data_IF_612728258738
#
_entry.id   IF_612728258738
#
_cell.length_a   1.000
_cell.length_b   1.000
_cell.length_c   1.000
_cell.angle_alpha   90.00
_cell.angle_beta   90.00
_cell.angle_gamma   90.00
#
_symmetry.space_group_name_H-M   'P 1'
#
loop_
_entity.id
_entity.type
_entity.pdbx_description
1 polymer ?
#
# COMPACT_ATOMS: atom_id res chain seq x y z
N UNK A 1 -31.86 50.28 48.42
CA UNK A 1 -32.03 50.39 46.83
C UNK A 1 -30.57 49.23 46.30
N UNK A 2 -30.73 48.17 46.54
CA UNK A 2 -29.93 47.10 45.96
C UNK A 2 -29.89 46.43 44.43
N UNK A 3 -28.87 47.14 43.68
CA UNK A 3 -28.61 46.68 42.57
C UNK A 3 -27.89 45.24 42.18
N UNK A 4 -28.94 44.34 41.99
CA UNK A 4 -28.22 42.83 41.32
C UNK A 4 -28.05 42.82 40.10
N UNK A 5 -26.69 42.70 39.63
CA UNK A 5 -26.20 42.46 38.49
C UNK A 5 -25.99 40.83 37.91
N UNK A 6 -26.79 39.89 37.40
CA UNK A 6 -26.61 38.93 37.12
C UNK A 6 -25.62 38.87 35.89
N UNK A 7 -24.32 37.86 36.51
CA UNK A 7 -23.47 37.75 35.17
C UNK A 7 -24.04 35.92 35.18
N UNK A 8 -24.56 36.37 33.43
CA UNK A 8 -24.54 35.07 32.47
C UNK A 8 -23.52 33.79 32.07
N UNK A 9 -22.94 33.26 33.30
CA UNK A 9 -21.57 32.52 32.98
C UNK A 9 -21.99 31.48 32.03
N UNK A 10 -21.37 31.38 30.61
CA UNK A 10 -21.58 30.45 29.95
C UNK A 10 -20.39 29.02 29.97
N UNK A 11 -21.15 28.42 30.44
CA UNK A 11 -19.90 27.07 30.88
C UNK A 11 -19.95 26.42 29.92
N UNK A 12 -18.81 26.89 29.17
CA UNK A 12 -18.17 26.55 27.60
C UNK A 12 -18.10 24.78 28.08
N UNK A 13 -18.74 23.63 27.92
CA UNK A 13 -17.80 22.45 28.28
C UNK A 13 -17.26 22.02 26.84
N UNK A 14 -15.74 22.23 26.87
CA UNK A 14 -15.05 21.87 26.76
C UNK A 14 -15.04 20.02 26.29
N UNK A 15 -15.38 19.85 25.16
CA UNK A 15 -16.02 18.23 24.70
C UNK A 15 -13.96 18.16 24.70
N UNK A 16 -13.83 17.41 25.66
CA UNK A 16 -12.38 16.76 25.80
C UNK A 16 -12.71 15.52 25.00
N UNK A 17 -12.16 15.64 23.22
CA UNK A 17 -11.82 14.54 22.44
C UNK A 17 -10.77 13.66 23.38
N UNK A 18 -11.55 12.31 23.77
CA UNK A 18 -11.17 10.87 24.69
C UNK A 18 -10.18 11.11 23.34
N UNK A 19 -9.03 10.93 23.80
CA UNK A 19 -7.61 9.88 22.69
C UNK A 19 -8.79 8.42 22.03
N UNK A 20 -9.40 8.30 21.61
CA UNK A 20 -9.48 6.80 21.01
C UNK A 20 -7.75 5.61 21.29
N UNK A 21 -8.02 5.46 22.38
CA UNK A 21 -6.53 4.56 23.22
C UNK A 21 -6.85 3.06 22.47
N UNK A 22 -7.28 2.95 20.66
CA UNK A 22 -7.23 1.82 20.14
C UNK A 22 -6.24 0.68 20.25
N UNK A 23 -7.02 -0.23 21.10
CA UNK A 23 -6.27 -1.54 21.48
C UNK A 23 -6.49 -2.43 20.65
N UNK A 24 -5.63 -2.95 20.09
CA UNK A 24 -4.78 -4.23 19.38
C UNK A 24 -5.16 -5.13 20.52
N UNK A 25 -5.95 -6.42 20.34
CA UNK A 25 -5.70 -7.52 20.54
C UNK A 25 -5.63 -8.82 20.22
N UNK A 26 -6.01 -9.53 19.85
CA UNK A 26 -5.18 -11.01 19.07
C UNK A 26 -4.53 -11.02 17.53
N UNK A 27 -3.67 -11.64 17.76
CA UNK A 27 -2.73 -11.70 16.47
C UNK A 27 -4.12 -12.35 15.46
N UNK A 28 -4.21 -11.86 14.59
CA UNK A 28 -5.11 -12.65 13.37
C UNK A 28 -3.70 -13.51 12.29
N UNK A 29 -3.12 -12.50 12.02
CA UNK A 29 -2.08 -13.47 10.82
C UNK A 29 -0.78 -12.73 11.28
N UNK A 30 -0.14 -13.13 10.59
CA UNK A 30 1.15 -13.10 10.47
C UNK A 30 1.86 -13.35 8.78
N UNK A 31 2.14 -12.24 8.52
CA UNK A 31 2.72 -11.49 7.09
C UNK A 31 4.36 -11.93 6.64
N UNK A 32 5.12 -11.75 5.78
CA UNK A 32 6.26 -11.93 5.41
C UNK A 32 6.67 -10.02 6.06
N UNK A 33 6.04 -9.30 5.78
CA UNK A 33 5.91 -7.63 6.04
C UNK A 33 5.90 -7.29 7.10
N UNK A 34 3.99 -7.71 7.55
CA UNK A 34 3.16 -7.41 8.57
C UNK A 34 2.79 -8.32 9.40
N UNK A 35 1.90 -7.52 10.69
CA UNK A 35 1.66 -8.92 11.59
C UNK A 35 0.19 -8.01 11.85
N UNK A 36 -0.68 -8.53 11.83
CA UNK A 36 -2.22 -7.95 11.83
C UNK A 36 -2.80 -8.78 12.37
N UNK A 37 -3.39 -7.65 13.75
CA UNK A 37 -4.37 -7.54 14.90
C UNK A 37 -5.98 -7.13 14.58
N UNK A 38 -6.32 -8.42 15.44
CA UNK A 38 -7.68 -7.68 15.59
C UNK A 38 -8.29 -6.19 16.71
N UNK A 39 -9.19 -5.19 16.55
CA UNK A 39 -9.31 -4.49 17.19
C UNK A 39 -10.68 -4.51 18.10
N UNK A 40 -11.04 -3.96 18.85
CA UNK A 40 -12.37 -3.68 19.64
C UNK A 40 -13.69 -4.07 18.90
N UNK A 41 -13.45 -3.25 17.42
CA UNK A 41 -14.14 -3.13 16.35
C UNK A 41 -14.00 -4.31 15.51
N UNK A 42 -14.85 -5.15 15.55
CA UNK A 42 -14.94 -6.06 14.22
C UNK A 42 -14.77 -5.76 12.69
N UNK A 43 -15.07 -4.76 12.43
CA UNK A 43 -14.32 -4.51 11.16
C UNK A 43 -13.06 -3.36 11.05
N UNK A 44 -12.45 -3.26 12.14
CA UNK A 44 -11.10 -2.99 11.95
C UNK A 44 -10.01 -3.62 12.39
N UNK A 45 -8.69 -3.36 11.84
CA UNK A 45 -7.66 -3.82 12.44
C UNK A 45 -6.56 -3.59 12.27
N UNK A 46 -5.46 -3.38 12.64
CA UNK A 46 -4.65 -2.61 13.26
C UNK A 46 -2.98 -3.67 12.66
N UNK A 47 -2.50 -3.14 11.42
CA UNK A 47 -1.12 -3.93 10.99
C UNK A 47 -0.30 -2.92 11.07
N UNK A 48 0.79 -4.26 11.51
CA UNK A 48 2.28 -3.80 12.40
C UNK A 48 3.34 -4.00 11.55
N UNK A 49 4.05 -2.79 10.61
CA UNK A 49 4.90 -3.02 9.97
C UNK A 49 6.43 -3.68 10.46
N UNK A 50 7.28 -4.65 9.72
CA UNK A 50 8.13 -5.58 10.68
C UNK A 50 9.11 -4.72 9.90
N UNK A 51 10.34 -4.48 10.43
CA UNK A 51 11.97 -4.62 10.02
C UNK A 51 12.36 -5.85 9.22
N UNK A 52 11.50 -6.85 8.57
CA UNK A 52 11.92 -7.86 7.44
C UNK A 52 12.00 -7.64 6.56
N UNK A 53 12.81 -7.80 5.07
CA UNK A 53 13.17 -8.00 4.27
C UNK A 53 13.08 -9.32 3.54
N UNK A 54 12.41 -9.37 2.32
CA UNK A 54 11.72 -11.10 2.26
C UNK A 54 12.35 -10.71 0.14
N UNK A 55 13.14 -12.02 -0.01
CA UNK A 55 12.78 -12.26 -1.17
C UNK A 55 13.22 -13.86 -1.66
N UNK A 56 12.89 -13.58 -3.00
CA UNK A 56 12.67 -15.18 -3.67
C UNK A 56 11.58 -16.10 -2.71
N UNK A 57 10.60 -15.11 -3.25
CA UNK A 57 9.06 -15.55 -2.26
C UNK A 57 9.57 -15.89 -0.61
N UNK A 58 10.45 -15.69 -0.25
CA UNK A 58 10.79 -15.77 1.36
C UNK A 58 11.96 -17.05 1.94
N UNK A 59 12.45 -17.31 0.63
CA UNK A 59 13.62 -18.00 0.61
C UNK A 59 14.82 -17.30 1.27
N UNK A 60 14.89 -15.99 1.58
CA UNK A 60 15.76 -15.40 1.71
C UNK A 60 14.99 -14.29 2.82
N UNK A 61 15.71 -14.09 4.33
CA UNK A 61 14.95 -13.45 5.13
C UNK A 61 16.05 -12.54 6.05
N UNK A 62 16.23 -11.36 5.92
CA UNK A 62 17.10 -10.14 6.46
C UNK A 62 16.17 -9.92 7.54
N UNK A 63 16.65 -8.92 8.71
CA UNK A 63 16.03 -8.06 9.30
C UNK A 63 17.07 -6.58 9.05
N UNK A 64 16.41 -5.46 8.72
CA UNK A 64 16.69 -4.33 7.94
C UNK A 64 15.71 -3.22 9.17
N UNK A 65 16.94 -2.88 10.00
CA UNK A 65 16.69 -1.83 10.98
C UNK A 65 15.82 -0.75 10.49
N UNK A 66 14.57 -0.47 10.68
CA UNK A 66 13.66 1.06 10.62
C UNK A 66 13.18 0.49 9.16
N UNK A 67 13.21 -0.56 8.74
CA UNK A 67 12.00 -0.29 7.16
C UNK A 67 11.06 -0.82 7.60
N UNK A 68 10.61 -1.32 8.45
CA UNK A 68 9.00 -0.98 8.98
C UNK A 68 8.32 0.19 9.12
N UNK A 69 9.00 0.92 9.99
CA UNK A 69 8.62 2.32 10.19
C UNK A 69 8.36 2.93 8.46
N UNK A 70 9.38 2.86 7.73
CA UNK A 70 9.93 3.81 6.36
C UNK A 70 8.73 3.14 5.34
N UNK A 71 8.07 1.61 4.94
CA UNK A 71 7.32 1.42 4.87
C UNK A 71 5.69 2.07 5.13
N UNK A 72 5.44 1.94 6.75
CA UNK A 72 4.22 2.36 7.14
C UNK A 72 4.15 3.87 6.63
N UNK A 73 4.92 4.56 6.97
CA UNK A 73 5.12 5.81 6.36
C UNK A 73 4.70 6.09 5.40
N UNK A 74 5.67 5.53 4.59
CA UNK A 74 5.52 5.84 2.41
C UNK A 74 3.78 5.61 2.55
N UNK A 75 3.26 3.96 2.93
CA UNK A 75 2.60 3.69 2.85
C UNK A 75 0.86 4.55 3.00
N UNK A 76 1.31 5.04 4.16
CA UNK A 76 0.09 5.67 4.99
C UNK A 76 -0.02 7.47 3.91
N UNK A 77 1.48 8.09 3.62
CA UNK A 77 1.12 9.13 2.56
C UNK A 77 0.20 9.08 1.24
N UNK A 78 0.95 7.55 0.38
CA UNK A 78 0.16 7.36 -0.40
C UNK A 78 -1.36 7.00 -0.22
N UNK A 79 -1.45 6.13 0.69
CA UNK A 79 -3.09 5.80 0.98
C UNK A 79 -3.75 7.35 1.25
N UNK A 80 -3.35 8.45 1.96
CA UNK A 80 -4.05 9.56 2.29
C UNK A 80 -3.93 10.26 1.26
N UNK A 81 -3.35 10.21 0.33
CA UNK A 81 -2.94 10.87 -1.21
C UNK A 81 -4.42 10.37 -2.10
N UNK A 82 -4.34 9.13 -1.74
CA UNK A 82 -5.33 7.80 -3.35
C UNK A 82 -6.61 8.26 -2.35
N UNK A 83 -7.02 8.51 -1.09
CA UNK A 83 -8.07 8.31 -0.64
C UNK A 83 -8.97 10.03 -0.84
N UNK A 84 -8.04 11.13 -1.16
CA UNK A 84 -8.02 12.13 -1.26
C UNK A 84 -9.13 12.84 -2.72
N UNK A 85 -7.98 11.81 -3.60
CA UNK A 85 -8.80 11.72 -4.73
C UNK A 85 -9.69 11.01 -4.82
N UNK A 86 -10.60 10.18 -3.93
CA UNK A 86 -11.22 9.48 -3.83
C UNK A 86 -11.47 8.21 -4.58
N UNK A 87 -10.19 6.92 -4.29
CA UNK A 87 -10.16 6.10 -4.49
C UNK A 87 -10.18 5.62 -2.92
N UNK A 88 -11.51 4.23 -3.01
CA UNK A 88 -11.60 3.69 -1.59
C UNK A 88 -10.50 2.69 -1.25
N UNK A 89 -10.33 3.42 -0.05
CA UNK A 89 -9.11 1.90 0.18
C UNK A 89 -9.53 1.77 1.73
N UNK A 90 -8.66 0.20 1.97
CA UNK A 90 -8.59 -0.20 3.69
C UNK A 90 -8.27 1.07 4.53
N UNK A 91 -7.55 1.84 4.45
CA UNK A 91 -6.50 2.88 5.11
C UNK A 91 -7.50 3.67 5.85
N UNK A 92 -7.32 3.61 7.22
CA UNK A 92 -8.22 4.86 8.15
C UNK A 92 -7.61 5.74 8.60
N UNK A 93 -6.38 5.51 8.69
CA UNK A 93 -4.71 6.37 9.70
C UNK A 93 -4.31 5.27 10.36
N UNK A 94 -2.83 6.78 10.04
CA UNK A 94 -1.46 5.96 10.97
C UNK A 94 -1.69 6.17 12.69
N UNK A 95 -1.41 5.35 12.96
CA UNK A 95 -1.65 5.03 14.54
C UNK A 95 -0.18 5.37 15.41
N UNK A 96 0.95 5.02 14.64
CA UNK A 96 2.28 5.26 14.99
C UNK A 96 3.22 5.04 13.69
N UNK A 97 4.71 5.05 14.03
CA UNK A 97 5.48 4.76 13.24
C UNK A 97 5.91 3.17 12.50
N UNK A 98 5.00 2.67 13.07
CA UNK A 98 5.29 1.14 12.51
C UNK A 98 3.21 0.93 12.50
N UNK A 99 2.26 1.42 12.64
CA UNK A 99 1.16 0.80 12.85
C UNK A 99 -0.12 1.63 12.07
N UNK A 100 -0.62 1.00 11.69
CA UNK A 100 -2.06 1.77 10.49
C UNK A 100 -3.43 0.85 11.20
N UNK A 101 -4.31 1.76 11.59
CA UNK A 101 -5.65 1.80 11.45
C UNK A 101 -6.25 1.22 10.41
N UNK A 102 -6.67 0.12 10.15
CA UNK A 102 -7.41 -0.33 8.52
C UNK A 102 -8.81 -0.99 8.44
N UNK A 103 -9.45 -0.65 7.80
CA UNK A 103 -10.77 -1.71 7.64
C UNK A 103 -10.42 -3.03 7.11
N UNK A 104 -10.79 -3.89 8.53
CA UNK A 104 -10.97 -5.38 8.26
C UNK A 104 -11.69 -5.61 6.21
N UNK A 105 -10.73 -6.85 5.69
CA UNK A 105 -11.50 -6.64 4.14
C UNK A 105 -11.10 -8.26 4.24
N UNK A 106 -12.31 -8.85 3.25
CA UNK A 106 -11.70 -10.35 2.76
C UNK A 106 -11.17 -9.99 1.87
N UNK A 107 -9.25 -10.66 1.70
CA UNK A 107 -8.43 -10.16 0.82
C UNK A 107 -9.43 -10.73 -0.60
N UNK A 108 -9.02 -10.53 -2.07
CA UNK A 108 -9.23 -11.12 -2.95
C UNK A 108 -7.88 -11.44 -3.20
N UNK A 109 -7.68 -13.09 -4.03
CA UNK A 109 -6.50 -13.50 -3.59
C UNK A 109 -5.74 -13.40 -5.12
N UNK A 110 -5.20 -12.51 -5.49
CA UNK A 110 -4.68 -12.13 -6.53
C UNK A 110 -4.18 -10.55 -6.04
N UNK A 111 -2.71 -10.96 -6.41
CA UNK A 111 -1.92 -9.81 -7.21
C UNK A 111 -2.59 -9.13 -7.90
N UNK A 112 -2.34 -7.43 -8.36
CA UNK A 112 -2.54 -6.87 -9.20
C UNK A 112 -1.83 -6.51 -9.90
N UNK A 113 -0.98 -6.60 -10.69
CA UNK A 113 0.19 -5.99 -11.25
C UNK A 113 -0.13 -4.76 -12.31
N UNK A 114 0.71 -3.88 -12.36
CA UNK A 114 0.55 -3.21 -13.71
C UNK A 114 2.11 -2.76 -13.79
N UNK A 115 2.35 -2.57 -15.27
CA UNK A 115 3.36 -2.10 -15.73
C UNK A 115 3.62 -0.90 -16.74
N UNK A 116 4.30 0.02 -16.46
CA UNK A 116 4.14 1.14 -17.42
C UNK A 116 5.71 1.09 -18.42
N UNK A 117 6.82 0.22 -17.56
CA UNK A 117 8.28 -0.27 -18.15
C UNK A 117 7.90 -1.85 -17.80
N UNK A 118 9.34 -2.22 -19.22
CA UNK A 118 9.60 -3.29 -19.26
C UNK A 118 10.38 -3.38 -18.02
N UNK A 119 10.49 -4.57 -16.63
CA UNK A 119 11.13 -4.66 -16.25
C UNK A 119 11.01 -6.04 -15.33
N UNK A 120 12.16 -6.58 -14.26
CA UNK A 120 11.59 -7.56 -13.20
C UNK A 120 11.12 -8.96 -13.97
N UNK A 121 10.50 -9.71 -13.37
CA UNK A 121 9.51 -10.48 -13.87
C UNK A 121 8.88 -10.67 -15.54
N UNK A 122 8.77 -9.72 -15.75
CA UNK A 122 8.05 -9.45 -17.20
C UNK A 122 9.51 -9.48 -18.10
N UNK A 123 10.67 -8.55 -18.09
CA UNK A 123 11.39 -8.73 -18.85
C UNK A 123 12.40 -10.05 -18.95
N UNK A 124 12.30 -10.99 -18.17
CA UNK A 124 12.96 -12.28 -17.68
C UNK A 124 12.04 -13.45 -18.72
N UNK A 125 10.13 -13.03 -18.35
CA UNK A 125 9.64 -14.25 -18.94
C UNK A 125 9.70 -14.27 -20.30
N UNK A 126 9.45 -12.83 -21.01
CA UNK A 126 9.29 -12.27 -22.43
C UNK A 126 10.50 -12.51 -23.41
N UNK A 127 11.99 -12.15 -22.23
CA UNK A 127 13.35 -12.37 -22.81
C UNK A 127 13.38 -10.84 -23.65
N UNK A 128 12.68 -9.79 -22.97
CA UNK A 128 13.10 -8.48 -23.38
C UNK A 128 13.83 -7.82 -22.57
N UNK A 129 14.45 -6.60 -23.02
CA UNK A 129 15.28 -5.77 -22.58
C UNK A 129 14.56 -4.85 -21.47
N UNK A 130 14.96 -4.56 -19.67
CA UNK A 130 14.44 -3.44 -18.79
C UNK A 130 14.27 -2.24 -19.03
N UNK A 131 13.68 -1.64 -19.23
CA UNK A 131 13.29 -0.13 -19.23
C UNK A 131 12.92 0.55 -20.35
N UNK A 132 12.23 -0.43 -21.26
CA UNK A 132 11.48 -0.10 -22.61
C UNK A 132 9.90 0.27 -22.04
N UNK A 133 9.64 1.83 -22.42
CA UNK A 133 8.66 2.33 -21.93
C UNK A 133 6.94 1.24 -22.45
N UNK A 134 6.10 1.15 -22.40
CA UNK A 134 5.36 0.55 -22.76
C UNK A 134 4.32 1.44 -23.76
N UNK A 135 3.55 1.02 -24.54
CA UNK A 135 2.59 2.58 -25.35
C UNK A 135 1.09 2.55 -24.27
N UNK A 136 1.00 1.37 -24.28
CA UNK A 136 -0.47 1.43 -23.12
C UNK A 136 0.10 0.80 -21.67
N UNK A 137 0.20 0.14 -20.34
CA UNK A 137 0.40 0.12 -19.57
C UNK A 137 -0.27 -1.62 -19.50
N UNK A 138 0.47 -2.73 -19.26
CA UNK A 138 -0.24 -3.43 -18.80
C UNK A 138 -0.57 -4.31 -17.44
N UNK A 139 -1.67 -4.21 -17.49
CA UNK A 139 -2.61 -5.17 -16.09
C UNK A 139 -1.97 -7.11 -16.57
N UNK A 140 -1.39 -7.85 -15.43
CA UNK A 140 -1.33 -8.80 -14.84
C UNK A 140 -2.13 -9.45 -13.75
N UNK A 141 -2.43 -10.42 -13.84
CA UNK A 141 -3.12 -11.26 -12.54
C UNK A 141 -2.06 -12.34 -12.19
N UNK A 142 -1.64 -12.34 -11.00
CA UNK A 142 -1.05 -13.53 -10.08
C UNK A 142 -1.97 -13.95 -9.00
N UNK A 143 -1.92 -15.40 -9.29
CA UNK A 143 -2.71 -16.21 -7.86
C UNK A 143 -1.97 -15.55 -6.51
N UNK A 144 -3.01 -15.33 -5.75
CA UNK A 144 -2.04 -15.20 -4.25
C UNK A 144 -1.78 -16.19 -3.78
N UNK A 145 -0.96 -17.18 -3.70
CA UNK A 145 -0.82 -18.34 -2.83
C UNK A 145 0.61 -18.74 -2.82
N UNK A 146 1.21 -18.59 -1.65
CA UNK A 146 2.57 -19.33 -1.30
C UNK A 146 2.92 -20.31 -1.82
N UNK A 147 1.74 -21.50 -1.58
CA UNK A 147 2.47 -22.67 -1.79
C UNK A 147 2.87 -22.97 -2.85
N UNK A 148 2.09 -21.80 -4.00
CA UNK A 148 2.26 -22.39 -5.41
C UNK A 148 2.90 -21.53 -5.92
N UNK A 149 4.06 -20.65 -5.30
CA UNK A 149 5.01 -19.59 -5.39
C UNK A 149 4.27 -17.67 -6.72
N UNK A 150 3.10 -17.86 -6.10
CA UNK A 150 1.95 -16.62 -6.52
C UNK A 150 1.91 -16.98 -8.62
N UNK A 151 1.91 -17.83 -8.66
CA UNK A 151 1.87 -17.97 -10.09
C UNK A 151 0.90 -16.89 -11.55
N UNK A 152 1.64 -16.27 -12.28
CA UNK A 152 0.85 -16.01 -13.18
C UNK A 152 -0.25 -16.63 -13.72
N UNK A 153 -1.50 -15.67 -13.80
CA UNK A 153 -2.93 -16.61 -14.15
C UNK A 153 -3.43 -15.26 -15.75
N UNK A 154 -4.19 -15.51 -16.44
CA UNK A 154 -4.82 -15.55 -16.69
C UNK A 154 -6.19 -14.65 -16.73
N UNK A 155 -7.48 -14.32 -17.40
CA UNK A 155 -9.04 -14.05 -16.98
C UNK A 155 -9.61 -15.65 -16.42
N UNK A 156 -9.54 -16.32 -17.88
CA UNK A 156 -9.87 -17.25 -17.66
C UNK A 156 -9.78 -18.73 -16.70
N UNK A 157 -8.47 -18.48 -16.10
CA UNK A 157 -7.79 -18.69 -14.80
C UNK A 157 -8.50 -18.48 -13.89
N UNK A 158 -9.07 -16.82 -13.58
CA UNK A 158 -9.54 -16.45 -12.34
C UNK A 158 -10.66 -16.72 -12.46
N UNK A 159 -11.54 -16.65 -13.34
CA UNK A 159 -13.16 -17.25 -13.29
C UNK A 159 -13.04 -18.74 -12.82
N UNK A 160 -11.94 -19.43 -13.43
CA UNK A 160 -12.00 -21.09 -13.61
C UNK A 160 -12.15 -21.39 -12.29
N UNK A 161 -10.95 -20.69 -11.17
CA UNK A 161 -10.74 -20.18 -10.15
C UNK A 161 -11.62 -20.36 -9.00
N UNK A 162 -12.66 -19.43 -9.50
CA UNK A 162 -14.24 -18.98 -8.87
C UNK A 162 -13.19 -17.97 -7.90
N UNK A 163 -12.28 -16.73 -8.55
CA UNK A 163 -11.48 -16.12 -7.34
C UNK A 163 -12.56 -14.78 -7.88
N UNK A 164 -12.80 -14.44 -9.11
CA UNK A 164 -13.57 -12.90 -8.94
C UNK A 164 -14.34 -13.31 -10.64
N UNK A 165 -15.36 -12.43 -10.38
CA UNK A 165 -16.16 -12.75 -11.69
C UNK A 165 -15.98 -11.55 -12.91
N UNK A 166 -16.70 -11.84 -14.13
CA UNK A 166 -16.46 -10.94 -15.50
C UNK A 166 -16.26 -9.16 -14.90
N UNK A 167 -17.17 -8.92 -14.08
CA UNK A 167 -17.44 -7.96 -13.71
C UNK A 167 -16.39 -7.41 -12.77
N UNK A 168 -16.03 -8.46 -11.75
CA UNK A 168 -15.00 -7.61 -10.42
C UNK A 168 -13.64 -8.04 -11.45
N UNK A 169 -13.32 -8.93 -12.44
CA UNK A 169 -12.10 -8.55 -13.08
C UNK A 169 -11.96 -7.37 -14.04
N UNK A 170 -13.08 -7.08 -14.62
CA UNK A 170 -13.48 -5.76 -15.64
C UNK A 170 -12.69 -4.13 -14.59
N UNK A 171 -13.74 -4.31 -13.32
CA UNK A 171 -13.48 -3.45 -12.15
C UNK A 171 -12.13 -3.67 -12.06
N UNK A 172 -11.36 -4.63 -11.30
CA UNK A 172 -9.92 -4.23 -10.56
C UNK A 172 -8.85 -3.87 -11.83
N UNK A 173 -9.46 -4.20 -13.17
CA UNK A 173 -8.64 -3.51 -14.59
C UNK A 173 -8.39 -2.26 -14.53
N UNK A 174 -10.02 -1.92 -14.55
CA UNK A 174 -10.05 -0.46 -14.66
C UNK A 174 -9.69 0.60 -12.88
N UNK A 175 -9.74 0.26 -12.23
CA UNK A 175 -9.63 1.08 -10.88
C UNK A 175 -7.54 0.70 -10.56
N UNK A 176 -7.33 -0.39 -11.26
CA UNK A 176 -6.03 0.12 -11.28
C UNK A 176 -5.19 0.43 -12.53
N UNK A 177 -5.84 1.04 -13.51
CA UNK A 177 -5.41 1.85 -14.19
C UNK A 177 -5.70 3.50 -14.03
N UNK A 178 -6.89 3.18 -12.77
CA UNK A 178 -7.13 5.04 -12.41
C UNK A 178 -6.49 5.13 -11.60
N UNK A 179 -5.82 4.45 -10.33
CA UNK A 179 -4.73 4.34 -9.36
C UNK A 179 -3.68 4.92 -10.21
N UNK A 180 -2.97 3.82 -11.02
CA UNK A 180 -1.79 4.00 -11.96
C UNK A 180 -1.67 5.94 -12.29
N UNK A 181 -2.73 5.97 -12.94
CA UNK A 181 -2.72 7.60 -13.35
C UNK A 181 -2.31 8.45 -12.10
N UNK A 182 -2.85 8.73 -10.75
CA UNK A 182 -2.62 9.38 -9.74
C UNK A 182 -1.34 8.68 -9.38
N UNK A 183 -0.80 7.47 -9.63
CA UNK A 183 0.45 7.17 -8.77
C UNK A 183 1.61 8.03 -9.60
N UNK A 184 1.27 7.24 -11.04
CA UNK A 184 2.21 8.09 -11.80
C UNK A 184 2.38 10.08 -11.39
N UNK A 185 0.99 10.92 -11.21
CA UNK A 185 1.51 12.02 -10.85
C UNK A 185 2.31 12.27 -9.70
N UNK A 186 1.85 11.49 -8.14
CA UNK A 186 2.61 11.94 -7.30
C UNK A 186 4.02 11.70 -7.03
N UNK A 187 4.06 10.02 -8.12
CA UNK A 187 6.05 10.20 -7.79
C UNK A 187 6.76 11.12 -8.98
N UNK A 188 5.79 11.72 -9.84
CA UNK A 188 6.49 12.69 -10.71
C UNK A 188 6.78 13.83 -10.24
N UNK A 189 6.06 14.57 -9.43
CA UNK A 189 5.90 15.63 -8.69
C UNK A 189 7.17 15.48 -7.37
N UNK A 190 8.25 14.44 -7.72
CA UNK A 190 9.19 14.38 -6.76
C UNK A 190 10.01 13.64 -7.50
N UNK A 191 10.29 13.91 -8.75
CA UNK A 191 11.01 13.55 -9.74
C UNK A 191 11.39 11.93 -9.54
N UNK A 192 10.46 10.78 -9.55
CA UNK A 192 10.36 9.52 -9.50
C UNK A 192 9.72 9.56 -10.55
N UNK A 193 10.14 8.08 -11.60
CA UNK A 193 9.43 7.18 -12.44
C UNK A 193 8.88 6.08 -11.94
N UNK A 194 7.40 5.88 -11.34
CA UNK A 194 6.94 4.58 -11.61
C UNK A 194 6.93 3.78 -13.01
N UNK A 195 7.59 2.92 -12.14
CA UNK A 195 8.18 1.49 -13.35
C UNK A 195 6.90 0.59 -13.05
N UNK A 196 6.54 0.32 -12.60
CA UNK A 196 5.54 -1.13 -12.16
C UNK A 196 5.32 -1.46 -10.90
N UNK A 197 4.12 -2.36 -10.56
CA UNK A 197 3.40 -2.07 -9.25
C UNK A 197 2.37 -3.34 -8.97
N UNK A 198 2.51 -3.49 -7.88
CA UNK A 198 1.30 -4.74 -6.84
C UNK A 198 0.96 -3.87 -6.53
N UNK A 199 -1.01 -4.44 -6.68
CA UNK A 199 -1.43 -3.96 -5.94
C UNK A 199 -2.45 -5.19 -4.83
N UNK A 200 -2.96 -5.23 -4.02
CA UNK A 200 -3.94 -5.90 -3.67
C UNK A 200 -5.45 -5.71 -3.22
N UNK A 201 -6.63 -6.22 -3.34
CA UNK A 201 -7.77 -5.67 -3.05
C UNK A 201 -8.50 -6.52 -2.13
N UNK A 202 -9.62 -5.92 -1.88
CA UNK A 202 -10.75 -6.74 -0.93
C UNK A 202 -11.64 -6.20 -1.00
N UNK A 203 -12.68 -6.90 -0.18
CA UNK A 203 -13.95 -7.13 -0.18
C UNK A 203 -14.18 -6.44 1.36
N UNK A 204 -14.83 -5.43 1.55
CA UNK A 204 -15.38 -5.11 2.80
C UNK A 204 -16.63 -5.34 3.40
N UNK A 205 -16.89 -5.40 4.62
CA UNK A 205 -18.43 -5.43 5.44
C UNK A 205 -19.57 -5.73 4.56
N UNK A 206 -19.57 -4.78 3.38
CA UNK A 206 -20.91 -4.55 2.41
C UNK A 206 -20.33 -4.80 1.17
N UNK A 207 -19.40 -5.83 0.68
CA UNK A 207 -19.19 -6.17 -0.30
C UNK A 207 -18.34 -5.52 -1.60
N UNK A 208 -18.36 -4.08 -0.86
CA UNK A 208 -17.54 -3.09 -1.84
C UNK A 208 -15.80 -3.55 -2.11
N UNK A 209 -15.75 -3.95 -3.35
CA UNK A 209 -13.85 -3.71 -3.89
C UNK A 209 -13.17 -2.80 -3.29
N UNK A 210 -12.20 -2.67 -2.08
CA UNK A 210 -11.21 -1.69 -1.78
C UNK A 210 -9.95 -2.03 -2.35
N UNK A 211 -8.96 -1.06 -2.08
CA UNK A 211 -7.83 -0.75 -2.31
C UNK A 211 -7.09 -1.33 -0.89
N UNK A 212 -6.66 -2.28 -0.57
CA UNK A 212 -6.04 -3.04 0.56
C UNK A 212 -4.41 -3.21 0.68
N UNK A 213 -3.46 -3.82 1.32
CA UNK A 213 -2.34 -3.73 1.40
C UNK A 213 -1.91 -3.19 2.02
N UNK A 214 -0.54 -2.95 0.81
CA UNK A 214 0.06 -1.12 1.18
C UNK A 214 0.27 -0.96 -0.82
N UNK A 215 1.34 0.30 -0.27
CA UNK A 215 1.71 0.64 -1.57
C UNK A 215 3.11 1.81 -0.52
N UNK A 216 4.30 0.42 -1.21
CA UNK A 216 5.52 1.48 -0.38
C UNK A 216 6.41 0.61 -1.57
N UNK A 217 8.15 1.28 -1.64
CA UNK A 217 9.11 0.42 -2.81
C UNK A 217 9.43 -1.14 -2.19
N UNK A 218 8.56 -1.40 -1.20
CA UNK A 218 8.81 -3.01 -1.16
C UNK A 218 7.97 -3.46 -2.44
N UNK A 219 6.69 -2.78 -2.76
CA UNK A 219 5.63 -3.35 -4.05
C UNK A 219 5.65 -3.13 -5.29
N UNK A 220 6.24 -1.43 -5.32
CA UNK A 220 6.52 -0.87 -6.92
C UNK A 220 7.68 -0.99 -6.66
N UNK A 221 8.28 -0.62 -7.99
CA UNK A 221 9.63 0.06 -8.79
C UNK A 221 9.79 1.16 -8.64
N UNK A 222 10.69 2.44 -8.58
CA UNK A 222 10.65 3.34 -8.85
C UNK A 222 12.01 3.98 -9.00
N UNK A 223 12.01 4.73 -10.53
CA UNK A 223 13.50 5.02 -10.99
C UNK A 223 13.47 6.42 -10.77
N UNK A 224 14.76 7.19 -10.32
CA UNK A 224 15.19 8.28 -10.14
C UNK A 224 15.53 8.92 -11.73
N UNK A 225 15.41 10.18 -12.12
CA UNK A 225 15.54 10.72 -13.04
C UNK A 225 17.15 10.08 -13.92
N UNK A 226 18.04 9.72 -13.15
CA UNK A 226 19.57 8.75 -13.53
C UNK A 226 19.52 7.55 -14.17
N UNK A 227 18.37 7.02 -13.76
CA UNK A 227 17.59 5.35 -13.68
C UNK A 227 18.16 4.59 -12.69
N UNK A 228 18.82 5.31 -11.45
CA UNK A 228 18.75 4.07 -9.98
C UNK A 228 17.45 4.31 -9.74
N UNK A 229 17.82 3.01 -9.39
CA UNK A 229 16.16 2.06 -8.28
C UNK A 229 16.53 2.94 -6.97
N UNK A 230 15.48 3.37 -6.96
CA UNK A 230 14.41 3.33 -5.49
C UNK A 230 14.16 2.68 -4.71
N UNK A 231 14.22 1.59 -4.97
CA UNK A 231 13.03 0.59 -4.44
C UNK A 231 13.80 -0.45 -3.75
N UNK A 232 12.73 -1.91 -3.40
CA UNK A 232 13.28 -3.00 -3.08
C UNK A 232 14.56 -3.57 -4.09
N UNK A 233 14.32 -3.43 -5.48
CA UNK A 233 15.94 -3.62 -6.12
C UNK A 233 17.05 -3.37 -5.62
N UNK A 234 17.16 -2.71 -5.37
CA UNK A 234 18.56 -1.79 -4.38
C UNK A 234 18.50 -3.03 -3.66
N UNK A 235 18.01 -4.14 -2.73
CA UNK A 235 18.31 -5.32 -2.14
C UNK A 235 18.78 -6.55 -2.67
N UNK A 236 17.39 -6.33 -3.83
CA UNK A 236 17.26 -7.86 -4.64
C UNK A 236 18.46 -7.97 -5.15
N UNK A 237 19.28 -6.81 -5.86
CA UNK A 237 20.03 -6.53 -6.45
C UNK A 237 21.72 -6.25 -5.96
N UNK A 238 21.82 -6.42 -4.77
CA UNK A 238 22.74 -5.82 -3.89
C UNK A 238 23.54 -4.06 -4.41
N UNK A 239 22.95 -3.16 -4.86
CA UNK A 239 23.32 -2.37 -5.18
C UNK A 239 23.55 -1.41 -4.29
N UNK A 240 23.37 -1.80 -2.65
CA UNK A 240 23.65 -0.05 -1.61
C UNK A 240 22.18 -0.99 -0.48
N UNK A 241 22.55 0.09 0.17
CA UNK A 241 21.81 0.19 1.51
C UNK A 241 20.43 0.76 1.09
N UNK A 242 19.04 -0.35 1.91
CA UNK A 242 17.58 -0.60 1.68
C UNK A 242 17.62 0.85 1.96
N UNK A 243 17.66 1.17 3.44
CA UNK A 243 16.82 2.11 4.26
C UNK A 243 17.14 3.37 4.00
N UNK A 244 18.60 3.55 3.47
CA UNK A 244 18.73 4.87 3.23
C UNK A 244 18.32 5.34 1.75
N UNK A 245 17.69 4.82 0.42
CA UNK A 245 17.02 4.71 -0.55
C UNK A 245 15.65 4.99 0.17
N UNK A 246 15.32 4.18 0.71
CA UNK A 246 13.76 4.18 1.48
C UNK A 246 13.11 5.66 1.86
N UNK A 247 14.58 6.18 3.05
CA UNK A 247 14.41 7.29 3.66
C UNK A 247 14.32 8.66 2.29
N UNK A 248 15.40 8.68 1.00
CA UNK A 248 14.99 9.66 0.59
C UNK A 248 13.57 9.55 -0.45
N UNK A 249 13.32 8.22 -0.98
CA UNK A 249 11.95 8.36 -0.94
C UNK A 249 10.61 8.88 0.04
N UNK A 250 10.80 9.06 1.27
CA UNK A 250 10.00 9.24 1.96
C UNK A 250 10.08 10.49 2.49
N UNK A 251 11.42 11.32 2.39
CA UNK A 251 11.43 12.98 2.62
C UNK A 251 10.91 13.57 1.23
N UNK A 252 10.93 13.25 -0.19
CA UNK A 252 10.45 13.94 -1.09
C UNK A 252 9.13 13.39 -1.18
N UNK A 253 8.29 12.35 -1.09
CA UNK A 253 7.31 12.82 -0.59
C UNK A 253 6.59 13.51 -0.06
N UNK A 254 7.05 13.46 1.74
CA UNK A 254 6.66 14.46 2.39
C UNK A 254 6.91 15.90 1.86
N UNK A 255 7.95 16.43 1.00
CA UNK A 255 7.80 17.64 0.76
C UNK A 255 6.65 18.27 -0.13
N UNK A 256 6.14 17.40 -0.42
CA UNK A 256 4.66 17.80 -1.34
C UNK A 256 3.58 17.50 -0.74
N UNK A 257 3.74 17.42 0.34
CA UNK A 257 2.48 17.18 1.73
C UNK A 257 2.31 19.18 1.92
N UNK A 258 0.48 19.25 1.51
CA UNK A 258 0.12 20.54 1.65
C UNK A 258 -0.10 21.07 0.18
N UNK A 259 0.70 20.70 -0.91
CA UNK A 259 0.95 21.37 -1.94
C UNK A 259 -0.96 21.04 -2.89
#
# INVERSE_FOLDING_TARGET
MLSSIFLCGKIIFRKERKANNIMKTDLIYTGKAKDIYATSDANEIVSVYKDQATMLNGARKETVAGKGRLNNQISSLIFERLNKEGVATHFIKKLSDTEQLNKKVEIIPLEVVLRNYTAGSFSKRFGVEEGIKLEEAIVEFYYKNDDLDDPFINDEHVKFLKIATDEEIAYLKAECRRINALLQAIFADVDLTLIDYKLEFGKDKDGKIILADEFSPDNCRLWDKDGNHMDKDVFRRDLGELTSVYEVVLEKLQSTVGK
#
